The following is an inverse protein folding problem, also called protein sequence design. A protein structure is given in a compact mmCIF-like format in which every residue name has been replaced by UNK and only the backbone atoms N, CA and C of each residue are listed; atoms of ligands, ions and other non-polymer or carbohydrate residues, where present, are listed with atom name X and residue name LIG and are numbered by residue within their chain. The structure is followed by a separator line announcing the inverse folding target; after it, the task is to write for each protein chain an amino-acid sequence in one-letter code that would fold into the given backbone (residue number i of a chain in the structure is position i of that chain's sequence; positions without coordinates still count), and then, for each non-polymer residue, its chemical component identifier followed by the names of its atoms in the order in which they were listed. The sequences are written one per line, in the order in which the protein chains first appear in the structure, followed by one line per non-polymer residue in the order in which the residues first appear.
data_IF_208253558721
#
_entry.id   IF_208253558721
#
_cell.length_a   1.000
_cell.length_b   1.000
_cell.length_c   1.000
_cell.angle_alpha   90.00
_cell.angle_beta   90.00
_cell.angle_gamma   90.00
#
_symmetry.space_group_name_H-M   'P 1'
#
loop_
_entity.id
_entity.type
_entity.pdbx_description
1 polymer ?
#
# COMPACT_ATOMS: atom_id res chain seq x y z
N UNK A 1 3.07 -12.61 -24.37
CA UNK A 1 3.20 -12.24 -23.10
C UNK A 1 4.83 -11.71 -22.64
N UNK A 2 6.01 -11.68 -23.76
CA UNK A 2 7.72 -12.47 -23.81
C UNK A 2 8.38 -10.54 -23.88
N UNK A 3 7.46 -9.49 -23.57
CA UNK A 3 8.21 -8.11 -23.34
C UNK A 3 8.80 -7.72 -22.35
N UNK A 4 8.84 -7.71 -21.52
CA UNK A 4 9.01 -7.56 -19.97
C UNK A 4 10.53 -8.10 -19.38
N UNK A 5 11.44 -9.00 -20.35
CA UNK A 5 12.17 -9.61 -19.62
C UNK A 5 13.43 -9.14 -20.09
N UNK A 6 13.92 -7.90 -20.09
CA UNK A 6 15.53 -7.24 -20.73
C UNK A 6 15.88 -6.62 -19.33
N UNK A 7 17.08 -6.96 -19.13
CA UNK A 7 17.99 -6.92 -18.04
C UNK A 7 17.55 -5.10 -18.08
N UNK A 8 17.56 -4.67 -16.26
CA UNK A 8 17.35 -2.90 -16.13
C UNK A 8 16.98 -1.99 -17.05
N UNK A 9 15.89 -2.62 -17.67
CA UNK A 9 15.00 -1.27 -18.01
C UNK A 9 14.81 -0.41 -16.60
N UNK A 10 15.17 0.63 -16.51
CA UNK A 10 14.72 1.55 -15.39
C UNK A 10 13.10 1.58 -15.82
N UNK A 11 13.06 1.06 -14.52
CA UNK A 11 11.80 1.14 -14.19
C UNK A 11 10.96 2.49 -13.40
N UNK A 12 10.11 3.02 -14.93
CA UNK A 12 9.26 4.58 -14.93
C UNK A 12 8.33 4.64 -14.35
N UNK A 13 8.30 5.64 -13.55
CA UNK A 13 6.56 5.71 -13.17
C UNK A 13 5.83 6.31 -14.17
N UNK A 14 4.73 5.41 -13.58
CA UNK A 14 3.50 5.42 -14.50
C UNK A 14 2.01 5.44 -13.76
N UNK A 15 1.17 5.99 -14.40
CA UNK A 15 -0.12 5.81 -13.75
C UNK A 15 -0.50 4.48 -13.96
N UNK A 16 -0.67 3.71 -15.03
CA UNK A 16 -0.78 2.05 -15.45
C UNK A 16 -0.25 1.59 -14.06
N UNK A 17 0.88 1.65 -14.28
CA UNK A 17 2.21 1.00 -13.12
C UNK A 17 1.27 0.71 -11.22
N UNK A 18 0.88 2.31 -11.37
CA UNK A 18 0.27 3.11 -9.95
C UNK A 18 -0.88 1.75 -9.86
N UNK A 19 -2.23 2.24 -11.03
CA UNK A 19 -3.28 1.27 -10.84
C UNK A 19 -2.74 -0.15 -10.99
N UNK A 20 -2.34 -0.60 -11.62
CA UNK A 20 -1.68 -1.93 -11.68
C UNK A 20 -1.77 -2.96 -9.86
N UNK A 21 -0.97 -1.95 -9.48
CA UNK A 21 -0.16 -1.73 -7.93
C UNK A 21 -1.59 -1.89 -7.17
N UNK A 22 -2.38 -0.88 -7.28
CA UNK A 22 -3.17 -0.51 -6.45
C UNK A 22 -4.69 -1.60 -6.41
N UNK A 23 -4.99 -1.97 -7.40
CA UNK A 23 -5.77 -3.45 -7.90
C UNK A 23 -5.28 -4.27 -7.45
N UNK A 24 -4.16 -5.16 -7.11
CA UNK A 24 -3.08 -5.48 -7.05
C UNK A 24 -3.36 -5.79 -5.06
N UNK A 25 -3.52 -4.59 -4.52
CA UNK A 25 -3.22 -4.60 -2.98
C UNK A 25 -5.10 -4.63 -2.61
N UNK A 26 -5.90 -4.29 -3.31
CA UNK A 26 -7.21 -4.71 -3.74
C UNK A 26 -7.72 -6.03 -3.52
N UNK A 27 -7.22 -6.62 -4.52
CA UNK A 27 -7.03 -8.41 -4.37
C UNK A 27 -7.02 -8.95 -3.19
N UNK A 28 -5.42 -8.43 -3.15
CA UNK A 28 -4.27 -9.52 -2.05
C UNK A 28 -5.31 -9.01 -0.63
N UNK A 29 -5.49 -7.77 -0.60
CA UNK A 29 -6.77 -7.37 0.76
C UNK A 29 -8.07 -8.24 0.67
N UNK A 30 -8.55 -8.56 0.02
CA UNK A 30 -9.94 -9.40 0.13
C UNK A 30 -9.61 -10.56 0.27
N UNK A 31 -8.63 -11.44 -0.49
CA UNK A 31 -8.09 -12.47 -0.53
C UNK A 31 -7.37 -12.82 1.28
N UNK A 32 -6.72 -12.06 1.55
CA UNK A 32 -6.17 -12.19 3.05
C UNK A 32 -7.50 -11.91 3.77
N UNK A 33 -8.13 -11.47 4.22
CA UNK A 33 -9.42 -11.28 4.65
C UNK A 33 -10.13 -12.38 4.84
N UNK A 34 -10.50 -12.96 3.89
CA UNK A 34 -10.73 -14.22 3.45
C UNK A 34 -10.11 -15.41 3.75
N UNK A 35 -8.88 -15.85 3.88
CA UNK A 35 -8.00 -16.32 4.20
C UNK A 35 -7.71 -16.63 5.36
N UNK A 36 -7.85 -15.13 6.33
CA UNK A 36 -8.72 -15.51 7.94
C UNK A 36 -9.67 -15.43 8.40
N UNK A 37 -10.47 -16.15 7.58
CA UNK A 37 -11.94 -16.16 8.09
C UNK A 37 -12.61 -14.81 8.37
N UNK A 38 -12.15 -13.92 7.74
CA UNK A 38 -13.17 -12.59 8.62
C UNK A 38 -14.00 -12.01 7.45
N UNK A 39 -14.73 -11.08 8.19
CA UNK A 39 -16.00 -10.38 7.45
C UNK A 39 -15.44 -9.42 6.95
N UNK A 40 -15.74 -8.41 5.83
CA UNK A 40 -15.60 -7.23 5.37
C UNK A 40 -14.28 -7.42 4.02
N UNK A 41 -14.37 -8.64 3.81
CA UNK A 41 -13.60 -8.36 2.43
C UNK A 41 -13.34 -7.36 1.53
N UNK A 42 -15.13 -6.79 1.01
CA UNK A 42 -15.30 -6.00 0.35
C UNK A 42 -14.71 -4.66 0.67
N UNK A 43 -14.73 -4.63 2.03
CA UNK A 43 -14.56 -3.50 2.62
C UNK A 43 -12.89 -3.49 2.35
N UNK A 44 -12.49 -4.46 2.69
CA UNK A 44 -10.87 -4.10 2.58
C UNK A 44 -10.12 -4.46 0.98
N UNK A 45 -11.26 -4.79 0.11
CA UNK A 45 -10.75 -4.10 -1.10
C UNK A 45 -10.73 -2.57 -1.36
N UNK A 46 -11.71 -2.79 -0.71
CA UNK A 46 -11.97 -0.77 -1.41
C UNK A 46 -10.72 0.11 -0.39
N UNK A 47 -10.74 -0.27 0.53
CA UNK A 47 -9.42 0.11 1.25
C UNK A 47 -8.43 0.12 0.37
N UNK A 48 -7.84 -1.07 0.40
CA UNK A 48 -6.72 -1.58 -0.72
C UNK A 48 -6.77 -0.87 -2.10
N UNK A 49 -7.70 -0.58 -2.59
CA UNK A 49 -7.93 -0.13 -3.95
C UNK A 49 -7.60 1.03 -4.04
N UNK A 50 -7.71 1.76 -3.03
CA UNK A 50 -7.32 3.67 -2.98
C UNK A 50 -6.54 3.82 -2.10
N UNK A 51 -5.49 2.68 -1.09
CA UNK A 51 -4.68 3.52 -0.69
C UNK A 51 -3.51 4.20 -0.73
N UNK A 52 -3.51 4.64 -2.00
CA UNK A 52 -2.30 5.27 -2.65
C UNK A 52 -2.56 6.41 -3.43
N UNK A 53 -4.27 6.72 -3.02
CA UNK A 53 -5.03 7.97 -4.43
C UNK A 53 -3.87 9.16 -3.62
N UNK A 54 -3.62 9.25 -2.94
CA UNK A 54 -2.50 10.37 -3.07
C UNK A 54 -1.29 10.81 -3.62
N UNK A 55 -0.60 9.89 -4.31
CA UNK A 55 0.41 9.73 -4.96
C UNK A 55 -0.17 9.75 -6.85
N UNK A 56 -1.83 9.66 -6.64
CA UNK A 56 -2.46 10.40 -8.19
C UNK A 56 -2.60 12.13 -7.79
N UNK A 57 -2.63 12.47 -6.45
CA UNK A 57 -2.89 13.74 -6.41
C UNK A 57 -1.41 14.30 -6.89
N UNK A 58 -0.66 13.78 -6.25
CA UNK A 58 1.34 14.50 -5.91
C UNK A 58 1.71 14.41 -7.44
N UNK A 59 1.08 13.82 -8.35
CA UNK A 59 1.76 13.10 -9.47
C UNK A 59 1.07 14.49 -10.42
N UNK A 60 -0.05 14.54 -10.19
CA UNK A 60 -1.16 15.97 -11.05
C UNK A 60 -0.37 17.01 -10.32
N UNK A 61 0.04 17.37 -9.20
CA UNK A 61 -0.33 18.54 -8.96
C UNK A 61 1.58 19.07 -8.94
N UNK A 62 3.04 18.20 -9.42
CA UNK A 62 3.98 18.45 -9.61
C UNK A 62 4.37 17.13 -10.54
N UNK A 63 4.10 16.73 -11.49
CA UNK A 63 4.92 15.68 -12.06
C UNK A 63 6.20 15.57 -11.76
N UNK A 64 6.98 16.23 -12.32
CA UNK A 64 8.62 16.30 -12.09
C UNK A 64 9.37 15.91 -10.79
N UNK A 65 8.56 17.10 -9.57
CA UNK A 65 8.98 16.53 -8.29
C UNK A 65 8.59 15.10 -8.25
N UNK A 66 7.39 14.65 -7.83
CA UNK A 66 6.96 13.04 -7.88
C UNK A 66 7.94 12.18 -8.25
N UNK A 67 8.37 12.64 -10.05
CA UNK A 67 9.07 11.50 -10.64
C UNK A 67 10.61 11.46 -10.06
N UNK A 68 10.88 12.70 -9.58
CA UNK A 68 12.15 12.81 -9.01
C UNK A 68 12.48 12.15 -7.91
N UNK A 69 11.31 11.84 -7.00
CA UNK A 69 10.97 11.74 -5.89
C UNK A 69 11.13 10.17 -5.75
N UNK A 70 10.44 9.65 -6.89
CA UNK A 70 10.35 7.82 -7.59
C UNK A 70 11.88 7.27 -7.90
N UNK A 71 12.57 8.19 -8.73
CA UNK A 71 14.03 7.91 -9.07
C UNK A 71 14.56 8.28 -7.68
N UNK A 72 14.76 8.98 -6.89
CA UNK A 72 15.38 9.07 -5.50
C UNK A 72 15.25 7.78 -4.82
N UNK A 73 13.97 7.45 -4.33
CA UNK A 73 13.33 5.97 -3.74
C UNK A 73 14.01 4.85 -4.53
N UNK A 74 14.20 4.50 -5.92
CA UNK A 74 14.83 3.61 -6.56
C UNK A 74 16.71 3.84 -5.79
N UNK A 75 17.24 4.60 -6.45
CA UNK A 75 18.91 4.76 -6.06
C UNK A 75 19.10 4.64 -4.74
N UNK A 76 18.55 5.00 -3.37
CA UNK A 76 18.71 4.71 -2.48
C UNK A 76 18.00 3.64 -1.62
N UNK A 77 17.18 2.96 -2.33
CA UNK A 77 16.41 1.54 -1.80
C UNK A 77 15.81 2.48 -0.41
N UNK A 78 14.68 2.99 -0.88
CA UNK A 78 14.35 3.83 0.34
C UNK A 78 12.55 2.92 0.04
N UNK A 79 11.29 3.33 1.05
CA UNK A 79 10.26 3.08 0.67
C UNK A 79 9.75 4.57 0.13
N UNK A 80 8.70 5.12 -0.18
CA UNK A 80 8.35 6.49 -0.76
C UNK A 80 7.97 7.66 0.18
N UNK A 81 7.42 6.96 1.26
CA UNK A 81 7.05 7.79 2.58
C UNK A 81 8.31 8.33 3.74
N UNK A 82 9.66 7.58 3.11
CA UNK A 82 10.67 8.33 3.37
C UNK A 82 11.34 9.32 3.25
N UNK A 83 11.50 8.63 1.53
CA UNK A 83 11.40 10.01 0.66
C UNK A 83 11.00 11.07 0.80
N UNK A 84 9.30 10.70 0.71
CA UNK A 84 8.42 12.28 1.10
C UNK A 84 9.22 13.20 2.10
N UNK A 85 9.19 12.40 3.43
CA UNK A 85 10.01 13.25 4.35
C UNK A 85 11.41 13.58 4.53
N UNK A 86 12.23 12.72 3.70
CA UNK A 86 13.62 13.13 3.81
C UNK A 86 13.66 14.73 2.47
N UNK A 87 12.66 14.36 1.26
CA UNK A 87 12.74 15.73 0.29
C UNK A 87 11.94 16.71 1.33
N UNK A 88 11.31 16.81 2.00
CA UNK A 88 10.47 17.71 2.63
C UNK A 88 8.96 17.71 1.71
N UNK A 89 8.70 16.61 1.02
CA UNK A 89 7.67 16.85 -0.29
C UNK A 89 6.27 16.59 0.38
N UNK A 90 5.39 17.04 -0.12
CA UNK A 90 3.86 16.84 0.59
C UNK A 90 4.03 15.04 0.71
N UNK A 91 3.26 14.67 1.97
CA UNK A 91 2.93 13.10 2.07
C UNK A 91 1.81 12.78 0.94
N UNK A 92 1.60 11.61 0.49
CA UNK A 92 0.81 11.19 -0.37
C UNK A 92 -0.51 10.32 0.65
N UNK A 93 0.30 10.06 1.96
CA UNK A 93 -0.58 9.35 2.96
C UNK A 93 -1.91 10.55 3.32
N UNK A 94 -1.61 11.39 3.44
CA UNK A 94 -2.04 13.52 4.14
C UNK A 94 -2.63 13.51 2.77
N UNK A 95 -2.41 13.75 2.09
CA UNK A 95 -3.21 14.15 0.93
C UNK A 95 -4.39 13.24 0.05
N UNK A 96 -4.11 12.19 0.48
CA UNK A 96 -4.95 11.05 0.17
C UNK A 96 -6.12 11.18 1.04
N UNK A 97 -5.70 11.28 2.14
CA UNK A 97 -6.67 11.32 3.54
C UNK A 97 -7.40 12.70 3.38
N UNK A 98 -6.89 13.86 2.83
CA UNK A 98 -7.86 14.76 2.83
C UNK A 98 -8.75 14.75 1.51
N UNK A 99 -7.96 13.98 0.21
CA UNK A 99 -9.24 14.17 -0.77
C UNK A 99 -10.52 12.83 -0.20
N UNK A 100 -9.94 11.95 0.06
CA UNK A 100 -11.22 10.66 0.73
C UNK A 100 -12.11 11.60 1.65
N UNK A 101 -11.35 12.42 2.74
CA UNK A 101 -12.62 13.45 3.58
C UNK A 101 -13.12 14.37 2.72
N UNK A 102 -12.72 15.33 1.61
CA UNK A 102 -13.40 16.02 1.35
C UNK A 102 -14.35 15.14 0.16
N UNK A 103 -14.35 14.30 -0.41
CA UNK A 103 -15.51 12.87 -1.28
C UNK A 103 -16.35 12.55 -0.12
N UNK A 104 -16.42 12.87 0.88
CA UNK A 104 -17.12 12.09 1.96
C UNK A 104 -17.06 10.33 1.80
N UNK A 105 -16.01 9.87 1.80
CA UNK A 105 -15.57 7.97 1.37
C UNK A 105 -15.65 8.11 3.19
N UNK A 106 -15.78 6.15 3.42
CA UNK A 106 -16.16 5.76 4.59
C UNK A 106 -15.04 6.17 5.34
N UNK A 107 -15.09 5.93 7.00
CA UNK A 107 -13.74 6.41 8.02
C UNK A 107 -12.93 5.14 7.92
N UNK A 108 -13.49 3.68 7.20
CA UNK A 108 -12.28 2.67 7.17
C UNK A 108 -11.42 3.43 5.82
N UNK A 109 -11.74 3.95 4.42
CA UNK A 109 -10.76 4.41 3.82
C UNK A 109 -10.09 5.65 3.76
N UNK A 110 -10.38 6.01 5.25
CA UNK A 110 -9.61 7.73 5.21
C UNK A 110 -8.63 6.89 6.06
N UNK A 111 -9.01 6.31 6.97
CA UNK A 111 -7.92 5.52 8.13
C UNK A 111 -7.07 4.58 7.53
N UNK A 112 -7.64 4.07 6.61
CA UNK A 112 -6.35 3.30 5.71
C UNK A 112 -4.87 4.11 4.74
N UNK A 113 -6.01 5.27 3.73
CA UNK A 113 -5.82 6.19 3.45
C UNK A 113 -4.16 6.60 4.06
N UNK A 114 -4.72 6.92 5.21
CA UNK A 114 -3.84 8.06 6.47
C UNK A 114 -2.50 6.76 6.61
N UNK A 115 -2.64 5.49 7.25
CA UNK A 115 -1.97 5.40 8.17
C UNK A 115 -1.40 3.90 7.85
N UNK A 116 -1.70 3.17 6.18
CA UNK A 116 -0.98 2.22 5.51
C UNK A 116 0.21 2.04 5.89
N UNK A 117 0.74 2.85 6.16
CA UNK A 117 2.42 3.33 6.62
C UNK A 117 2.81 3.21 8.04
N UNK A 118 1.57 3.38 8.94
CA UNK A 118 2.01 2.99 10.66
C UNK A 118 2.09 2.12 11.33
N UNK A 119 2.61 1.38 11.65
CA UNK A 119 2.64 0.15 12.25
C UNK A 119 2.28 0.13 13.42
N UNK A 120 2.29 1.24 13.95
CA UNK A 120 1.83 1.36 15.59
C UNK A 120 0.53 2.18 15.43
N UNK A 121 -0.49 0.74 15.84
CA UNK A 121 -2.03 1.42 16.23
C UNK A 121 -2.15 2.95 17.21
N UNK A 122 -0.97 2.72 18.56
CA UNK A 122 -0.96 4.18 19.28
C UNK A 122 -1.44 5.33 18.35
N UNK A 123 -0.30 5.38 16.89
CA UNK A 123 -0.01 6.44 16.71
C UNK A 123 -1.28 6.87 15.58
N UNK A 124 -2.08 6.11 15.37
CA UNK A 124 -3.22 6.31 14.43
C UNK A 124 -3.93 7.04 15.03
N UNK A 125 -3.95 8.64 15.08
CA UNK A 125 -4.83 9.28 15.86
C UNK A 125 -6.48 9.34 14.67
N UNK A 126 -7.22 9.46 15.91
CA UNK A 126 -8.52 9.06 15.32
C UNK A 126 -8.77 7.83 14.73
N UNK A 127 -8.54 6.69 14.90
CA UNK A 127 -8.98 5.66 15.12
C UNK A 127 -9.08 5.23 15.94
N UNK A 128 -10.74 4.36 16.10
CA UNK A 128 -10.96 4.16 17.60
C UNK A 128 -11.78 2.98 17.54
N UNK A 129 -11.66 2.26 16.84
CA UNK A 129 -12.40 0.76 16.50
C UNK A 129 -11.27 -0.70 16.17
N UNK A 130 -10.93 -1.34 16.51
CA UNK A 130 -10.22 -2.52 16.75
C UNK A 130 -10.32 -2.91 14.85
N UNK A 131 -11.69 -2.94 14.48
CA UNK A 131 -11.94 -3.06 13.01
C UNK A 131 -11.04 -2.35 11.86
N UNK A 132 -11.17 -1.13 12.36
CA UNK A 132 -10.29 -0.20 11.56
C UNK A 132 -8.90 -0.34 11.76
N UNK A 133 -8.34 -0.93 12.84
CA UNK A 133 -6.89 -1.35 12.96
C UNK A 133 -6.65 -2.16 12.55
N UNK A 134 -8.10 -3.41 12.01
CA UNK A 134 -7.37 -4.34 11.85
C UNK A 134 -6.96 -4.47 9.84
N UNK A 135 -8.34 -3.68 9.46
CA UNK A 135 -8.40 -3.05 8.24
C UNK A 135 -7.07 -2.76 7.61
N UNK A 136 -6.47 -1.50 8.57
CA UNK A 136 -5.36 -1.21 8.23
C UNK A 136 -3.93 -2.18 8.14
N UNK A 137 -3.99 -3.00 9.21
CA UNK A 137 -2.86 -3.71 9.24
C UNK A 137 -3.06 -4.98 7.84
N UNK A 138 -4.32 -5.62 7.54
CA UNK A 138 -4.30 -6.12 6.34
C UNK A 138 -4.13 -5.58 5.50
N UNK A 139 -4.44 -4.09 5.06
CA UNK A 139 -4.20 -3.75 3.51
C UNK A 139 -2.48 -2.91 3.26
N UNK A 140 -1.84 -2.89 4.78
CA UNK A 140 -0.77 -2.86 5.08
C UNK A 140 0.23 -4.18 5.25
N UNK A 141 -0.16 -5.04 5.15
CA UNK A 141 0.33 -6.53 4.64
C UNK A 141 -0.18 -7.07 3.39
N UNK A 142 -0.74 -6.33 2.72
CA UNK A 142 -1.59 -6.88 1.22
C UNK A 142 -0.13 -5.65 0.18
N UNK A 143 -0.09 -4.99 0.98
CA UNK A 143 0.34 -3.50 0.02
C UNK A 143 2.01 -4.63 -0.18
N UNK A 144 2.87 -4.64 1.17
CA UNK A 144 3.44 -5.30 1.03
C UNK A 144 4.00 -6.76 0.34
N UNK A 145 2.93 -7.42 0.31
CA UNK A 145 2.80 -8.89 -0.57
C UNK A 145 2.98 -8.33 -1.85
N UNK A 146 2.28 -7.35 -2.57
CA UNK A 146 2.24 -6.92 -3.54
C UNK A 146 3.31 -6.39 -4.44
N UNK A 147 4.13 -5.51 -3.36
CA UNK A 147 5.75 -5.45 -4.10
C UNK A 147 6.74 -6.17 -3.79
N UNK A 148 6.76 -7.10 -2.48
CA UNK A 148 7.64 -8.21 -3.16
C UNK A 148 7.29 -8.91 -4.44
N UNK A 149 6.08 -9.42 -4.48
CA UNK A 149 5.70 -10.34 -5.81
C UNK A 149 5.16 -9.12 -7.26
N UNK A 150 5.91 -8.23 -6.95
CA UNK A 150 6.24 -7.42 -8.14
C UNK A 150 4.69 -6.99 -8.82
N UNK A 151 4.01 -7.03 -8.69
CA UNK A 151 2.58 -6.79 -9.43
C UNK A 151 2.46 -5.41 -9.31
N UNK A 152 2.49 -4.45 -11.03
CA UNK A 152 2.43 -3.04 -11.15
C UNK A 152 3.80 -2.51 -10.44
N UNK A 153 3.53 -1.19 -9.94
CA UNK A 153 4.79 -0.30 -9.65
C UNK A 153 4.09 1.10 -9.57
N UNK A 154 4.34 1.25 -7.35
CA UNK A 154 3.35 2.24 -7.15
C UNK A 154 5.30 3.27 -6.70
N UNK A 155 5.66 3.39 -7.74
CA UNK A 155 7.11 4.08 -7.45
C UNK A 155 8.23 4.11 -6.69
N UNK A 156 8.32 2.87 -5.87
CA UNK A 156 9.96 2.63 -5.31
C UNK A 156 9.55 0.87 -5.32
N UNK A 157 10.60 0.15 -4.79
CA UNK A 157 10.92 -1.56 -5.01
C UNK A 157 11.06 -1.68 -3.36
N UNK A 158 11.49 -0.91 -2.92
CA UNK A 158 11.78 -1.41 -1.24
C UNK A 158 10.77 -0.65 -0.39
N UNK A 159 10.31 -1.97 0.43
CA UNK A 159 8.99 -1.85 1.41
C UNK A 159 9.37 -2.56 2.83
N UNK A 160 9.53 -1.82 4.00
CA UNK A 160 9.69 -2.73 4.84
C UNK A 160 8.47 -3.92 5.44
N UNK A 161 9.59 -4.93 5.43
CA UNK A 161 8.76 -6.22 5.96
C UNK A 161 7.50 -5.72 6.83
N UNK A 162 6.81 -6.26 7.01
CA UNK A 162 6.06 -6.41 8.31
C UNK A 162 6.49 -7.05 9.52
N UNK A 163 5.84 -6.16 10.73
CA UNK A 163 6.52 -6.13 12.07
C UNK A 163 5.82 -7.84 12.56
N UNK A 164 6.13 -8.44 13.33
CA UNK A 164 5.94 -9.33 14.11
C UNK A 164 4.90 -9.24 14.75
N UNK A 165 4.54 -7.57 15.28
CA UNK A 165 3.73 -7.26 16.10
C UNK A 165 2.67 -7.11 14.74
N UNK A 166 2.84 -6.48 13.75
CA UNK A 166 1.58 -6.53 12.78
C UNK A 166 1.04 -8.06 12.97
N UNK A 167 1.58 -8.84 12.31
CA UNK A 167 1.51 -10.47 12.42
C UNK A 167 0.38 -10.98 12.82
N UNK A 168 1.00 -10.59 14.62
CA UNK A 168 0.24 -11.08 15.68
C UNK A 168 -0.91 -10.55 15.69
N UNK A 169 -1.29 -9.41 15.72
CA UNK A 169 -2.60 -8.86 16.02
C UNK A 169 -3.73 -8.90 14.45
N UNK A 170 -2.90 -9.81 13.48
CA UNK A 170 -3.96 -10.73 12.50
C UNK A 170 -3.76 -11.90 12.79
N UNK A 171 -3.55 -12.17 13.91
CA UNK A 171 -3.54 -14.00 14.53
C UNK A 171 -2.49 -14.55 13.52
N UNK A 172 -1.37 -13.89 13.03
CA UNK A 172 -0.54 -14.41 11.94
C UNK A 172 1.11 -14.72 12.60
N UNK A 173 1.93 -15.30 11.89
CA UNK A 173 3.11 -14.99 12.40
C UNK A 173 3.94 -15.09 10.98
N UNK A 174 5.47 -15.65 10.90
CA UNK A 174 6.32 -15.76 9.72
C UNK A 174 6.24 -16.85 9.22
N UNK A 175 5.27 -18.13 9.33
CA UNK A 175 5.54 -19.44 8.93
C UNK A 175 4.08 -19.48 7.70
N UNK A 176 3.46 -18.47 8.15
CA UNK A 176 1.87 -17.91 7.22
C UNK A 176 2.89 -17.70 5.87
N UNK A 177 3.78 -16.73 6.05
CA UNK A 177 4.11 -16.24 5.12
C UNK A 177 4.00 -16.76 3.45
N UNK A 178 4.69 -17.72 3.53
CA UNK A 178 4.51 -18.80 1.85
C UNK A 178 3.61 -19.35 1.44
N UNK A 179 2.67 -19.48 2.64
CA UNK A 179 0.87 -19.47 2.00
C UNK A 179 0.07 -18.89 1.61
N UNK A 180 0.24 -16.84 2.33
CA UNK A 180 -0.53 -15.63 2.56
C UNK A 180 0.41 -15.59 0.89
N UNK A 181 1.10 -15.87 0.45
CA UNK A 181 2.08 -15.28 -0.81
C UNK A 181 0.98 -15.71 -1.83
N UNK A 182 1.46 -17.32 -1.76
CA UNK A 182 0.61 -18.22 -2.94
C UNK A 182 -0.69 -17.58 -2.92
N UNK A 183 -1.37 -17.68 -1.85
CA UNK A 183 -3.02 -17.11 -1.89
C UNK A 183 -3.28 -16.33 -2.89
N UNK A 184 -2.08 -15.11 -2.26
CA UNK A 184 -2.54 -13.77 -3.11
C UNK A 184 -2.19 -14.03 -4.79
N UNK A 185 -0.84 -14.78 -5.14
CA UNK A 185 -0.58 -15.15 -6.68
C UNK A 185 -1.62 -15.80 -6.65
N UNK A 186 -2.39 -16.25 -6.72
CA UNK A 186 -3.26 -17.28 -7.45
C UNK A 186 -4.61 -16.10 -7.43
N UNK A 187 -4.65 -15.37 -7.27
CA UNK A 187 -5.96 -13.84 -7.11
C UNK A 187 -5.80 -13.04 -8.18
N UNK A 188 -4.38 -13.04 -8.37
CA UNK A 188 -3.61 -11.63 -9.26
C UNK A 188 -3.38 -12.57 -10.42
#
# INVERSE_FOLDING_TARGET
FELFSGPSAERKFSLEGLWKHSLGVAVASSALTKYMGRAGHDRAYTCGLVHDIGKVARFKLDEEEFVNDCQYALDKKMDFLRVELANQTPRHDYLGYLICKNWGLSRYVEAVVRWHHEPNPEHRANVHSEEAHEVIDIVSLANWIVHVTKFGFSGHEHTPAPSDALLARLTLDRSHMPRLMETVQREL
#
